data_IF_902986995229
#
_entry.id   IF_902986995229
#
_cell.length_a   1.000
_cell.length_b   1.000
_cell.length_c   1.000
_cell.angle_alpha   90.00
_cell.angle_beta   90.00
_cell.angle_gamma   90.00
#
_symmetry.space_group_name_H-M   'P 1'
#
loop_
_entity.id
_entity.type
_entity.pdbx_description
1 polymer ?
#
# COMPACT_ATOMS: atom_id res chain seq x y z
N UNK A 1 13.97 9.80 11.65
CA UNK A 1 12.33 8.79 12.18
C UNK A 1 12.73 7.69 11.83
N UNK A 2 12.38 6.50 12.95
CA UNK A 2 12.19 5.05 12.60
C UNK A 2 10.63 4.46 12.05
N UNK A 3 10.75 4.09 10.85
CA UNK A 3 9.92 4.61 10.11
C UNK A 3 9.12 2.51 10.75
N UNK A 4 8.06 2.50 11.19
CA UNK A 4 7.82 1.38 12.38
C UNK A 4 6.71 1.09 11.24
N UNK A 5 7.26 0.43 10.41
CA UNK A 5 6.68 -0.67 9.31
C UNK A 5 5.57 -1.37 9.73
N UNK A 6 5.74 -1.91 10.51
CA UNK A 6 4.44 -3.07 11.51
C UNK A 6 3.15 -2.04 12.26
N UNK A 7 3.71 -0.59 12.22
CA UNK A 7 2.31 0.06 12.13
C UNK A 7 1.65 0.22 10.76
N UNK A 8 1.76 -0.35 9.53
CA UNK A 8 1.21 -0.14 8.60
C UNK A 8 0.63 -1.36 7.85
N UNK A 9 0.66 -2.48 8.70
CA UNK A 9 -0.28 -3.40 8.58
C UNK A 9 -1.58 -3.20 9.39
N UNK A 10 -2.65 -4.10 9.26
CA UNK A 10 -3.95 -3.84 9.49
C UNK A 10 -4.07 -3.27 10.79
N UNK A 11 -4.55 -2.33 11.46
CA UNK A 11 -5.05 -1.85 12.84
C UNK A 11 -6.57 -2.57 13.27
N UNK A 12 -7.06 -2.66 11.94
CA UNK A 12 -8.30 -3.39 11.58
C UNK A 12 -8.35 -4.78 11.52
N UNK A 13 -7.35 -5.52 11.55
CA UNK A 13 -7.26 -7.34 11.37
C UNK A 13 -7.44 -7.35 10.06
N UNK A 14 -7.93 -8.77 9.89
CA UNK A 14 -7.90 -8.98 8.39
C UNK A 14 -9.07 -8.83 6.89
N UNK A 15 -9.05 -7.60 7.60
CA UNK A 15 -10.03 -6.88 6.61
C UNK A 15 -9.38 -5.36 5.91
N UNK A 16 -7.86 -5.23 6.22
CA UNK A 16 -7.39 -4.34 5.70
C UNK A 16 -6.00 -4.61 5.31
N UNK A 17 -5.02 -5.36 4.80
CA UNK A 17 -3.81 -5.82 3.92
C UNK A 17 -2.71 -4.67 4.47
N UNK A 18 -3.23 -3.42 4.24
CA UNK A 18 -2.09 -1.74 4.26
C UNK A 18 -2.79 -0.89 4.86
N UNK A 19 -2.67 -0.11 5.63
CA UNK A 19 -2.81 1.44 5.99
C UNK A 19 -2.18 2.15 5.32
N UNK A 20 -2.55 3.50 5.07
CA UNK A 20 -1.88 4.77 4.28
C UNK A 20 -0.76 5.17 5.54
N UNK A 21 0.09 5.33 5.01
CA UNK A 21 1.72 5.77 5.93
C UNK A 21 1.62 6.80 6.43
N UNK A 22 0.33 7.75 5.80
CA UNK A 22 0.31 9.13 5.76
C UNK A 22 -0.83 9.42 7.24
N UNK A 23 -1.72 8.01 7.66
CA UNK A 23 -2.88 8.52 8.58
C UNK A 23 -2.54 7.27 9.95
N UNK A 24 -2.46 7.54 10.43
CA UNK A 24 -2.77 6.56 12.26
C UNK A 24 -3.86 6.10 12.65
N UNK A 25 -5.05 6.80 11.61
CA UNK A 25 -6.57 6.42 11.56
C UNK A 25 -6.48 5.44 10.59
N UNK A 26 -5.82 4.36 10.17
CA UNK A 26 -6.06 3.47 9.07
C UNK A 26 -6.55 3.28 8.00
N UNK A 27 -6.70 4.46 7.17
CA UNK A 27 -7.19 4.52 6.12
C UNK A 27 -6.52 3.48 5.33
N UNK A 28 -7.48 2.49 4.61
CA UNK A 28 -6.91 1.92 3.43
C UNK A 28 -6.75 2.00 2.47
N UNK A 29 -4.90 1.34 1.89
CA UNK A 29 -4.95 1.83 0.63
C UNK A 29 -5.73 0.70 -0.55
N UNK A 30 -5.59 1.63 -1.60
CA UNK A 30 -6.55 0.93 -3.15
C UNK A 30 -5.54 0.28 -4.32
N UNK A 31 -5.62 -0.72 -4.50
CA UNK A 31 -5.06 -1.49 -5.27
C UNK A 31 -5.13 -0.91 -6.41
N UNK A 32 -3.76 -0.42 -7.34
CA UNK A 32 -4.08 0.30 -8.43
C UNK A 32 -3.50 -1.22 -9.58
N UNK A 33 -4.70 -1.48 -10.48
CA UNK A 33 -4.38 -2.44 -11.01
C UNK A 33 -4.61 -2.14 -12.74
N UNK A 34 -3.63 -2.92 -13.64
CA UNK A 34 -2.84 -3.03 -14.68
C UNK A 34 -3.71 -4.20 -15.28
N UNK A 35 -5.00 -4.37 -16.49
CA UNK A 35 -5.30 -4.86 -17.20
C UNK A 35 -4.72 -5.51 -18.32
N UNK A 36 -3.52 -6.69 -17.43
CA UNK A 36 -2.85 -7.58 -19.01
C UNK A 36 -3.74 -8.82 -19.72
N UNK A 37 -3.16 -9.05 -20.59
CA UNK A 37 -3.81 -10.24 -21.49
C UNK A 37 -3.88 -11.52 -20.90
N UNK A 38 -3.21 -11.75 -19.68
CA UNK A 38 -2.86 -12.78 -18.64
C UNK A 38 -3.36 -12.25 -17.34
N UNK A 39 -4.50 -11.27 -17.64
CA UNK A 39 -5.15 -11.05 -16.16
C UNK A 39 -5.06 -9.87 -15.55
N UNK A 40 -5.61 -8.93 -14.71
CA UNK A 40 -5.45 -8.20 -13.83
C UNK A 40 -3.80 -8.15 -12.92
N UNK A 41 -3.05 -6.91 -12.74
CA UNK A 41 -1.59 -7.03 -11.98
C UNK A 41 -2.11 -5.91 -11.15
N UNK A 42 -1.50 -6.39 -10.03
CA UNK A 42 -1.71 -5.19 -9.09
C UNK A 42 -0.31 -5.15 -9.25
N UNK A 43 -0.01 -3.54 -9.82
CA UNK A 43 1.05 -2.58 -10.25
C UNK A 43 1.87 -1.33 -8.49
N UNK A 44 0.77 -1.52 -7.83
CA UNK A 44 0.91 -0.57 -6.79
C UNK A 44 -0.16 -0.19 -5.73
N UNK A 45 -0.14 0.13 -4.50
CA UNK A 45 -1.44 0.40 -3.91
C UNK A 45 -1.04 2.08 -3.97
N UNK A 46 -2.16 3.35 -3.65
CA UNK A 46 -2.37 4.29 -3.58
C UNK A 46 -3.32 4.87 -2.28
N UNK A 47 -2.44 5.42 -1.50
CA UNK A 47 -3.35 6.14 -0.55
C UNK A 47 -4.26 7.22 -1.19
N UNK A 48 -5.27 7.36 -0.92
CA UNK A 48 -6.54 7.96 -1.06
C UNK A 48 -6.38 9.77 -0.68
N UNK A 49 -5.74 9.50 0.65
CA UNK A 49 -5.87 10.52 1.55
C UNK A 49 -4.50 11.71 1.11
N UNK A 50 -3.68 11.41 0.87
CA UNK A 50 -2.27 11.65 0.34
C UNK A 50 -1.36 11.37 -0.90
N UNK A 51 -2.19 10.91 -1.73
CA UNK A 51 -2.01 10.37 -2.84
C UNK A 51 -0.70 9.96 -3.05
N UNK A 52 -0.15 9.24 -1.87
CA UNK A 52 0.98 8.65 -2.00
C UNK A 52 1.05 7.19 -2.51
N UNK A 53 1.49 6.81 -3.59
CA UNK A 53 1.93 5.45 -3.95
C UNK A 53 2.95 4.42 -3.42
N UNK A 54 2.49 3.38 -3.70
CA UNK A 54 3.30 2.13 -2.76
C UNK A 54 3.81 1.29 -4.02
N UNK A 55 4.63 1.27 -4.43
CA UNK A 55 4.96 0.63 -5.78
C UNK A 55 5.17 -1.46 -5.11
N UNK A 56 4.09 -2.03 -6.20
CA UNK A 56 4.36 -3.38 -6.23
C UNK A 56 5.70 -3.92 -7.08
N UNK A 57 6.92 -4.12 -6.79
CA UNK A 57 7.95 -4.67 -7.37
C UNK A 57 8.21 -5.88 -6.91
N UNK A 58 8.48 -6.71 -8.13
CA UNK A 58 8.87 -8.36 -8.01
C UNK A 58 7.71 -9.41 -7.32
N UNK A 59 6.25 -8.31 -6.86
CA UNK A 59 5.65 -9.19 -6.03
C UNK A 59 5.62 -8.17 -4.62
N UNK A 60 6.62 -7.78 -4.21
CA UNK A 60 6.78 -6.63 -2.36
C UNK A 60 6.40 -5.70 -3.08
N UNK A 61 6.14 -5.11 -1.94
CA UNK A 61 5.91 -3.70 -1.94
C UNK A 61 6.88 -2.61 -0.75
N UNK A 62 7.24 -1.89 -2.00
CA UNK A 62 8.23 -1.01 -1.23
C UNK A 62 7.75 0.26 -0.85
N UNK A 63 7.92 -0.16 0.84
CA UNK A 63 7.37 1.10 1.75
C UNK A 63 8.77 1.54 2.36
N UNK A 64 8.17 2.86 2.33
CA UNK A 64 9.24 3.79 2.83
C UNK A 64 10.34 4.06 2.26
N UNK A 65 10.43 4.01 1.08
CA UNK A 65 11.69 4.30 -0.17
C UNK A 65 11.14 5.12 -0.97
N UNK A 66 11.83 6.17 -0.48
CA UNK A 66 11.49 7.71 -0.99
C UNK A 66 12.03 7.31 -2.65
N UNK A 67 11.67 6.76 -3.60
CA UNK A 67 12.00 6.73 -4.97
C UNK A 67 11.69 8.02 -5.89
#
# INVERSE_FOLDING_TARGET
>A
MTNNVTNLFGKDGDQTFIICPCTEEGTPVIPVVIHGTSGPIIASLMCPDCDKVIPVVNGILQIGVDV
#
